data_IF_140714234470
#
_entry.id   IF_140714234470
#
_cell.length_a   1.000
_cell.length_b   1.000
_cell.length_c   1.000
_cell.angle_alpha   90.00
_cell.angle_beta   90.00
_cell.angle_gamma   90.00
#
_symmetry.space_group_name_H-M   'P 1'
#
loop_
_entity.id
_entity.type
_entity.pdbx_description
1 polymer ?
#
# COMPACT_ATOMS: atom_id res chain seq x y z
N UNK A 1 -21.23 -8.98 -50.96
CA UNK A 1 -21.62 -9.46 -49.29
C UNK A 1 -20.69 -9.88 -49.02
N UNK A 2 -20.51 -11.40 -49.10
CA UNK A 2 -19.64 -12.29 -48.45
C UNK A 2 -17.81 -11.84 -48.88
N UNK A 3 -17.77 -10.86 -49.83
CA UNK A 3 -16.32 -10.37 -49.91
C UNK A 3 -16.05 -9.05 -49.15
N UNK A 4 -16.89 -8.46 -48.99
CA UNK A 4 -17.02 -7.23 -47.84
C UNK A 4 -16.61 -7.65 -46.28
N UNK A 5 -17.75 -8.79 -45.78
CA UNK A 5 -17.29 -9.56 -45.02
C UNK A 5 -15.77 -9.89 -44.58
N UNK A 6 -15.56 -10.79 -45.83
CA UNK A 6 -13.82 -11.24 -45.19
C UNK A 6 -12.95 -10.01 -45.26
N UNK A 7 -13.80 -9.09 -46.06
CA UNK A 7 -12.97 -7.37 -45.90
C UNK A 7 -12.66 -6.98 -44.27
N UNK A 8 -13.90 -7.09 -44.10
CA UNK A 8 -13.72 -7.10 -42.60
C UNK A 8 -13.66 -7.38 -41.35
N UNK A 9 -13.67 -9.00 -41.56
CA UNK A 9 -13.11 -9.91 -40.54
C UNK A 9 -11.33 -10.09 -40.87
N UNK A 10 -10.84 -9.36 -42.35
CA UNK A 10 -9.07 -9.15 -42.08
C UNK A 10 -9.07 -8.02 -41.65
N UNK A 11 -9.68 -6.78 -41.07
CA UNK A 11 -9.41 -5.49 -41.00
C UNK A 11 -9.15 -5.93 -39.28
N UNK A 12 -10.54 -6.73 -38.54
CA UNK A 12 -10.23 -7.01 -37.33
C UNK A 12 -9.14 -7.47 -36.47
N UNK A 13 -8.64 -8.39 -37.49
CA UNK A 13 -7.20 -9.41 -36.93
C UNK A 13 -6.00 -8.22 -37.90
N UNK A 14 -5.93 -7.49 -38.05
CA UNK A 14 -4.85 -6.27 -38.28
C UNK A 14 -4.34 -5.03 -36.85
N UNK A 15 -5.97 -5.49 -35.97
CA UNK A 15 -6.10 -4.59 -34.58
C UNK A 15 -5.45 -5.28 -33.87
N UNK A 16 -4.17 -6.40 -33.73
CA UNK A 16 -3.73 -6.80 -32.87
C UNK A 16 -2.26 -6.34 -32.31
N UNK A 17 -2.82 -5.41 -31.36
CA UNK A 17 -1.66 -4.54 -30.31
C UNK A 17 -0.39 -4.00 -30.84
N UNK A 18 0.04 -3.53 -31.59
CA UNK A 18 0.94 -2.78 -31.34
C UNK A 18 1.48 -2.11 -30.06
N UNK A 19 2.47 -2.04 -29.59
CA UNK A 19 2.82 -1.18 -28.80
C UNK A 19 2.66 0.81 -28.93
N UNK A 20 1.15 0.86 -28.12
CA UNK A 20 0.55 2.11 -28.73
C UNK A 20 1.18 3.46 -27.73
N UNK A 21 1.99 3.19 -26.90
CA UNK A 21 3.07 4.19 -26.44
C UNK A 21 4.09 3.65 -26.29
N UNK A 22 5.21 4.37 -26.83
CA UNK A 22 6.57 4.29 -26.62
C UNK A 22 7.22 4.82 -25.26
N UNK A 23 8.34 4.08 -24.42
CA UNK A 23 8.49 4.75 -23.18
C UNK A 23 8.97 6.18 -23.15
N UNK A 24 8.45 6.96 -22.26
CA UNK A 24 9.12 8.45 -22.40
C UNK A 24 11.16 8.35 -22.13
N UNK A 25 11.49 9.52 -22.34
CA UNK A 25 13.02 9.52 -21.96
C UNK A 25 13.42 9.48 -20.68
N UNK A 26 12.35 10.07 -20.06
CA UNK A 26 12.58 10.22 -18.56
C UNK A 26 11.65 8.99 -17.65
N UNK A 27 11.50 7.92 -18.08
CA UNK A 27 10.27 6.96 -17.33
C UNK A 27 10.95 6.73 -16.49
N UNK A 28 9.90 6.76 -15.25
CA UNK A 28 9.91 6.21 -13.90
C UNK A 28 9.97 5.02 -13.97
N UNK A 29 11.69 4.44 -13.49
CA UNK A 29 11.24 2.68 -12.89
C UNK A 29 10.40 2.21 -12.55
N UNK A 30 10.66 1.03 -12.81
CA UNK A 30 9.02 0.41 -12.24
C UNK A 30 9.00 -0.14 -10.58
N UNK A 31 10.47 0.00 -10.32
CA UNK A 31 10.52 -0.33 -8.69
C UNK A 31 10.13 1.02 -7.85
N UNK A 32 10.61 1.91 -8.39
CA UNK A 32 10.38 3.93 -8.27
C UNK A 32 8.74 3.67 -8.38
N UNK A 33 8.17 3.21 -9.31
CA UNK A 33 6.63 3.38 -9.91
C UNK A 33 6.12 2.71 -8.14
N UNK A 34 6.37 1.70 -8.06
CA UNK A 34 5.67 0.66 -6.93
C UNK A 34 5.76 1.70 -5.82
N UNK A 35 7.26 2.34 -5.34
CA UNK A 35 7.40 2.60 -4.17
C UNK A 35 5.84 4.44 -3.92
N UNK A 36 6.12 4.82 -5.31
CA UNK A 36 5.25 5.96 -5.19
C UNK A 36 3.77 5.60 -5.04
N UNK A 37 3.59 4.66 -5.89
CA UNK A 37 1.93 4.58 -5.59
C UNK A 37 1.46 3.50 -4.41
N UNK A 38 2.45 2.78 -3.86
CA UNK A 38 2.58 2.63 -2.34
C UNK A 38 2.23 3.67 -1.34
N UNK A 39 2.97 4.90 -1.23
CA UNK A 39 3.33 5.71 -0.91
C UNK A 39 1.77 6.68 -1.31
N UNK A 40 1.49 7.25 -2.24
CA UNK A 40 0.07 7.58 -2.56
C UNK A 40 -1.24 6.91 -2.20
N UNK A 41 -1.34 5.51 -1.58
CA UNK A 41 -2.38 4.70 -1.55
C UNK A 41 -2.11 5.40 0.14
N UNK A 42 -1.11 4.97 0.93
CA UNK A 42 -1.24 5.19 2.23
C UNK A 42 -1.60 6.90 2.63
N UNK A 43 -0.92 7.77 1.97
CA UNK A 43 -1.77 9.54 1.84
C UNK A 43 -2.66 9.47 1.96
N UNK A 44 -3.56 8.77 0.55
CA UNK A 44 -5.18 8.84 0.25
C UNK A 44 -5.76 8.34 1.19
N UNK A 45 -5.35 6.86 1.86
CA UNK A 45 -6.14 6.45 3.24
C UNK A 45 -6.17 7.52 4.61
N UNK A 46 -4.91 7.95 4.41
CA UNK A 46 -4.78 9.14 5.43
C UNK A 46 -5.55 10.30 5.41
N UNK A 47 -5.40 10.98 4.41
CA UNK A 47 -6.22 11.91 3.78
C UNK A 47 -7.82 11.56 4.20
N UNK A 48 -8.21 10.66 4.00
CA UNK A 48 -10.04 10.20 4.40
C UNK A 48 -10.06 10.33 5.97
N UNK A 49 -9.25 9.57 7.08
CA UNK A 49 -8.99 9.58 8.39
C UNK A 49 -8.42 11.05 9.27
N UNK A 50 -7.65 11.51 8.27
CA UNK A 50 -6.91 12.60 9.31
C UNK A 50 -7.01 13.85 8.50
N UNK A 51 -7.36 14.24 7.78
CA UNK A 51 -7.25 15.05 6.43
C UNK A 51 -6.88 16.52 6.96
N UNK A 52 -7.60 16.78 8.16
CA UNK A 52 -6.95 17.88 8.63
C UNK A 52 -6.08 18.14 9.15
N UNK A 53 -5.19 17.33 9.81
CA UNK A 53 -3.86 17.11 9.97
C UNK A 53 -2.90 17.75 8.66
N UNK A 54 -3.21 17.49 7.20
CA UNK A 54 -3.08 17.20 6.05
C UNK A 54 -2.96 19.48 6.11
N UNK A 55 -4.50 19.35 5.81
CA UNK A 55 -4.60 20.87 5.59
C UNK A 55 -4.31 21.87 6.83
N UNK A 56 -4.29 21.15 7.98
CA UNK A 56 -3.25 22.36 9.27
C UNK A 56 -1.73 22.60 8.68
N UNK A 57 -1.31 21.51 7.81
CA UNK A 57 0.28 21.57 7.54
C UNK A 57 0.25 21.81 6.37
N UNK A 58 -0.60 22.53 5.25
CA UNK A 58 -0.63 22.91 4.29
C UNK A 58 0.15 21.54 3.26
N UNK A 59 -0.04 20.50 3.65
CA UNK A 59 0.47 19.68 2.95
C UNK A 59 -0.46 18.81 1.68
N UNK A 60 0.04 19.37 0.44
CA UNK A 60 -0.59 18.72 -1.11
C UNK A 60 0.31 17.37 -1.53
N UNK A 61 -0.63 16.37 -1.30
CA UNK A 61 -0.32 14.91 -1.63
C UNK A 61 0.60 14.25 -3.06
N UNK A 62 0.22 15.60 -3.94
CA UNK A 62 1.20 14.75 -4.90
C UNK A 62 2.57 16.24 -5.13
N UNK A 63 2.38 17.35 -4.36
CA UNK A 63 3.71 17.84 -4.64
C UNK A 63 4.71 17.32 -3.41
N UNK A 64 4.13 16.67 -2.42
CA UNK A 64 5.32 16.03 -1.51
C UNK A 64 5.68 14.68 -2.08
N UNK A 65 4.65 14.13 -2.78
CA UNK A 65 5.55 13.13 -3.70
C UNK A 65 6.20 13.26 -4.69
N UNK A 66 6.42 14.22 -5.48
CA UNK A 66 7.15 15.06 -6.45
C UNK A 66 8.33 15.59 -5.55
N UNK A 67 8.46 16.06 -4.26
CA UNK A 67 9.85 16.74 -4.22
C UNK A 67 9.98 14.95 -3.25
N UNK A 68 9.34 14.19 -2.51
CA UNK A 68 10.36 13.04 -2.29
C UNK A 68 10.93 11.95 -3.27
N UNK A 69 10.33 11.75 -4.23
CA UNK A 69 10.62 10.85 -5.28
C UNK A 69 11.78 11.70 -6.26
N UNK A 70 11.71 13.49 -6.23
CA UNK A 70 12.39 13.75 -7.47
C UNK A 70 11.98 13.68 -8.77
N UNK A 71 10.59 14.23 -8.44
CA UNK A 71 9.98 13.80 -9.61
C UNK A 71 9.09 14.95 -10.37
N UNK A 72 8.70 15.78 -11.09
CA UNK A 72 7.56 16.51 -11.77
C UNK A 72 6.16 15.53 -11.96
N UNK A 73 5.42 16.17 -12.32
CA UNK A 73 4.35 16.19 -12.66
C UNK A 73 3.89 15.86 -14.21
N UNK A 74 4.80 15.74 -14.76
CA UNK A 74 4.87 15.41 -16.27
C UNK A 74 5.52 14.46 -16.74
N UNK A 75 6.59 14.17 -15.69
CA UNK A 75 7.40 12.88 -15.84
C UNK A 75 6.59 11.88 -15.17
N UNK A 76 5.78 11.95 -14.02
CA UNK A 76 5.05 10.97 -13.40
C UNK A 76 3.68 10.72 -14.66
N UNK A 77 3.08 12.02 -14.83
CA UNK A 77 1.56 11.43 -15.81
C UNK A 77 2.00 10.47 -17.42
N UNK A 78 3.70 10.93 -17.63
CA UNK A 78 3.87 10.32 -19.30
C UNK A 78 4.34 8.67 -18.48
N UNK A 79 5.06 8.80 -17.39
CA UNK A 79 5.17 7.24 -16.67
C UNK A 79 4.17 6.29 -16.67
N UNK A 80 3.20 7.13 -15.91
CA UNK A 80 1.60 6.30 -15.48
C UNK A 80 0.67 5.93 -16.65
N UNK A 81 0.92 6.44 -17.98
CA UNK A 81 0.32 6.45 -19.39
C UNK A 81 1.05 5.16 -19.98
N UNK A 82 2.98 5.36 -19.93
CA UNK A 82 3.44 4.53 -20.58
C UNK A 82 2.71 3.30 -19.87
N UNK A 83 2.91 3.01 -18.28
CA UNK A 83 2.81 1.62 -18.09
C UNK A 83 1.29 1.39 -18.04
N UNK A 84 0.28 2.51 -18.00
CA UNK A 84 -1.39 2.16 -18.28
C UNK A 84 -1.11 1.19 -19.81
N UNK A 85 -0.75 1.94 -20.70
CA UNK A 85 -0.37 1.14 -22.00
C UNK A 85 -0.26 -0.39 -22.40
N UNK A 86 0.91 -0.86 -21.08
CA UNK A 86 0.78 -2.38 -20.98
C UNK A 86 0.42 -3.10 -19.81
N UNK A 87 -0.90 -3.74 -19.82
CA UNK A 87 -1.70 -4.12 -18.85
C UNK A 87 -1.13 -5.28 -17.66
N UNK A 88 -0.34 -5.93 -18.11
CA UNK A 88 0.38 -6.86 -17.68
C UNK A 88 1.44 -6.27 -16.54
N UNK A 89 1.91 -5.40 -16.96
CA UNK A 89 2.90 -4.75 -16.63
C UNK A 89 2.79 -3.55 -15.21
N UNK A 90 1.43 -2.82 -15.80
CA UNK A 90 1.02 -2.32 -14.58
C UNK A 90 0.30 -2.92 -13.70
N UNK A 91 -0.66 -4.08 -14.27
CA UNK A 91 -0.99 -5.28 -13.14
C UNK A 91 0.53 -5.58 -12.06
N UNK A 92 1.47 -6.17 -12.46
CA UNK A 92 2.48 -6.34 -11.73
C UNK A 92 2.85 -5.24 -10.83
N UNK A 93 3.06 -4.11 -11.04
CA UNK A 93 3.53 -2.57 -10.20
C UNK A 93 2.41 -2.97 -9.35
N UNK A 94 0.79 -2.63 -9.41
CA UNK A 94 -0.12 -3.07 -8.50
C UNK A 94 0.00 -4.16 -7.69
N UNK A 95 -0.32 -4.95 -8.01
CA UNK A 95 0.17 -6.43 -7.33
C UNK A 95 1.21 -6.17 -6.26
N UNK A 96 2.59 -5.57 -6.44
CA UNK A 96 3.62 -5.20 -6.13
C UNK A 96 3.30 -4.53 -4.71
N UNK A 97 2.93 -3.19 -5.00
CA UNK A 97 2.14 -2.13 -4.00
C UNK A 97 1.01 -2.92 -2.98
N UNK A 98 -0.18 -3.83 -3.31
CA UNK A 98 -0.64 -4.60 -2.50
C UNK A 98 0.22 -5.71 -1.82
N UNK A 99 1.24 -6.36 -2.51
CA UNK A 99 2.04 -7.12 -1.10
C UNK A 99 2.46 -6.50 -0.56
N UNK A 100 3.16 -5.05 -0.70
CA UNK A 100 3.79 -4.80 0.34
C UNK A 100 2.96 -4.03 1.32
N UNK A 101 1.68 -3.54 0.93
CA UNK A 101 1.14 -3.12 2.17
C UNK A 101 0.44 -4.04 2.91
N UNK A 102 0.52 -5.42 2.74
CA UNK A 102 -0.10 -6.79 3.18
C UNK A 102 1.48 -7.03 4.08
N UNK A 103 2.20 -6.93 3.35
CA UNK A 103 3.54 -7.13 4.39
C UNK A 103 3.55 -6.21 5.53
N UNK A 104 3.54 -4.69 5.22
CA UNK A 104 3.31 -4.03 6.80
C UNK A 104 1.81 -4.21 7.27
N UNK A 105 1.12 -4.86 7.18
CA UNK A 105 -0.01 -4.79 7.74
C UNK A 105 0.41 -5.77 8.91
N UNK A 106 0.89 -7.32 8.43
CA UNK A 106 1.19 -8.28 8.79
C UNK A 106 2.27 -8.19 9.78
N UNK A 107 2.80 -7.58 9.58
CA UNK A 107 3.61 -7.19 10.51
C UNK A 107 3.56 -5.88 11.90
N UNK A 108 2.30 -5.20 11.40
CA UNK A 108 1.80 -4.58 12.89
C UNK A 108 1.17 -5.70 13.50
N UNK A 109 0.19 -6.46 12.52
CA UNK A 109 -0.76 -7.34 13.66
C UNK A 109 0.06 -7.93 14.31
N UNK A 110 1.24 -8.87 14.25
CA UNK A 110 2.10 -9.55 15.25
C UNK A 110 2.84 -8.61 16.17
N UNK A 111 3.32 -7.56 15.67
CA UNK A 111 3.79 -6.50 16.79
C UNK A 111 2.49 -6.45 18.04
N UNK A 112 1.31 -6.03 17.55
CA UNK A 112 -0.04 -5.84 18.54
C UNK A 112 0.09 -6.74 18.93
N UNK A 113 0.03 -8.14 18.50
CA UNK A 113 -0.24 -9.24 19.56
C UNK A 113 0.88 -9.55 20.50
N UNK A 114 1.83 -9.73 20.05
CA UNK A 114 3.25 -9.52 21.28
C UNK A 114 3.03 -8.88 21.90
N UNK A 115 2.95 -7.63 22.12
CA UNK A 115 2.89 -6.56 22.88
C UNK A 115 1.30 -6.63 23.94
N UNK A 116 -0.12 -7.58 23.47
CA UNK A 116 -1.02 -7.66 24.20
C UNK A 116 -0.38 -9.24 24.93
N UNK A 117 -0.16 -10.36 24.51
CA UNK A 117 0.45 -11.47 25.07
C UNK A 117 1.50 -10.89 26.08
N UNK A 118 2.56 -9.63 26.11
CA UNK A 118 3.27 -8.85 27.34
C UNK A 118 2.18 -8.49 28.31
N UNK A 119 1.33 -7.90 28.27
CA UNK A 119 0.80 -7.39 28.98
C UNK A 119 0.04 -8.26 30.04
N UNK A 120 -0.98 -8.97 29.13
CA UNK A 120 -1.48 -9.95 30.11
C UNK A 120 -0.84 -10.75 30.76
N UNK A 121 0.43 -11.28 30.50
CA UNK A 121 1.36 -12.45 31.19
C UNK A 121 1.82 -11.32 32.50
N UNK A 122 1.88 -9.91 32.84
CA UNK A 122 2.19 -9.02 33.38
C UNK A 122 1.31 -9.04 34.78
N UNK A 123 -0.43 -8.61 33.94
CA UNK A 123 -1.62 -8.45 34.28
C UNK A 123 -1.82 -10.11 35.38
N UNK A 124 -1.73 -11.45 34.51
CA UNK A 124 -1.50 -12.45 35.51
C UNK A 124 -0.71 -12.73 36.20
N UNK A 125 0.05 -12.25 36.11
CA UNK A 125 1.42 -12.07 37.25
C UNK A 125 1.17 -11.92 38.70
N UNK A 126 0.46 -10.22 38.49
CA UNK A 126 -0.03 -9.86 39.18
C UNK A 126 -1.28 -10.13 40.22
N UNK A 127 -2.10 -10.50 39.17
CA UNK A 127 -2.98 -11.13 40.13
C UNK A 127 -2.94 -12.73 40.97
N UNK A 128 -1.92 -13.34 40.19
CA UNK A 128 -1.34 -14.74 41.19
C UNK A 128 -0.87 -13.92 42.67
N UNK A 129 -0.29 -12.69 42.45
CA UNK A 129 0.34 -12.33 43.40
C UNK A 129 -0.34 -11.61 44.61
N UNK A 130 -1.21 -11.12 43.91
CA UNK A 130 -2.54 -10.39 44.76
C UNK A 130 -3.30 -11.79 45.92
N UNK A 131 -3.52 -12.34 44.76
CA UNK A 131 -4.51 -13.61 45.64
C UNK A 131 -3.31 -15.03 46.71
N UNK A 132 -2.39 -14.74 46.62
CA UNK A 132 -1.19 -15.56 47.66
C UNK A 132 -1.02 -14.33 48.50
N UNK A 133 -1.32 -13.08 48.53
CA UNK A 133 -1.11 -12.55 49.54
C UNK A 133 -2.79 -12.37 50.58
N UNK A 134 -3.84 -12.51 50.20
CA UNK A 134 -5.22 -13.14 50.63
C UNK A 134 -5.30 -14.18 51.40
N UNK A 135 -4.39 -15.24 51.24
CA UNK A 135 -4.75 -16.91 51.74
C UNK A 135 -3.80 -16.78 52.83
N UNK A 136 -2.95 -16.14 53.04
CA UNK A 136 -1.95 -16.03 53.90
C UNK A 136 -2.85 -16.06 55.50
N UNK A 137 -3.63 -17.20 56.51
CA UNK A 137 -4.30 -16.71 57.90
C UNK A 137 -2.82 -16.41 58.72
N UNK A 138 -3.09 -15.22 59.32
CA UNK A 138 -1.92 -15.11 60.70
C UNK A 138 -2.03 -16.08 61.47
N UNK A 139 -1.37 -17.15 61.92
CA UNK A 139 -1.29 -17.83 62.61
C UNK A 139 -1.54 -17.72 64.29
N UNK A 140 -2.99 -18.20 64.51
CA UNK A 140 -3.85 -17.77 65.88
C UNK A 140 -2.88 -18.83 66.47
N UNK A 141 -1.97 -18.18 67.54
CA UNK A 141 -1.86 -18.71 68.54
C UNK A 141 -2.73 -19.40 69.83
N UNK A 142 -2.82 -20.11 70.54
CA UNK A 142 -3.23 -20.45 71.11
C UNK A 142 -3.29 -19.79 72.87
#
# INVERSE_FOLDING_TARGET
>A
MKKVTLLLFAILTISCAEKVIEPPQDLIPKEKMVEILHDLAILNATRTSFGSVLEDNDIEIMDFLFLKYEIDSLQFSNSDRYYASIPLEYQSIYEEVESKIQKQRTSLEEAKKSRNDSIRKVQEAEKDTVNVKKEDPTPSSN
#
